data_IF_905364748125
#
_entry.id   IF_905364748125
#
_cell.length_a   1.000
_cell.length_b   1.000
_cell.length_c   1.000
_cell.angle_alpha   90.00
_cell.angle_beta   90.00
_cell.angle_gamma   90.00
#
_symmetry.space_group_name_H-M   'P 1'
#
loop_
_entity.id
_entity.type
_entity.pdbx_description
1 polymer ?
#
# COMPACT_ATOMS: atom_id res chain seq x y z
N UNK A 1 -100.43 48.98 9.87
CA UNK A 1 -100.77 47.62 9.64
C UNK A 1 -100.00 46.60 9.32
N UNK A 2 -100.32 45.60 9.95
CA UNK A 2 -99.52 44.13 9.97
C UNK A 2 -98.23 43.72 9.74
N UNK A 3 -98.18 43.12 11.33
CA UNK A 3 -97.12 42.19 12.16
C UNK A 3 -96.15 41.46 11.25
N UNK A 4 -94.77 41.30 11.58
CA UNK A 4 -94.03 40.43 11.37
C UNK A 4 -94.09 39.07 11.64
N UNK A 5 -93.29 38.28 10.43
CA UNK A 5 -92.65 36.68 10.53
C UNK A 5 -91.52 36.42 10.20
N UNK A 6 -90.82 36.08 10.91
CA UNK A 6 -89.16 35.58 10.06
C UNK A 6 -89.53 34.66 9.70
N UNK A 7 -88.17 34.44 9.12
CA UNK A 7 -88.33 33.06 8.05
C UNK A 7 -86.07 33.17 7.97
N UNK A 8 -86.01 32.21 8.73
CA UNK A 8 -84.65 31.43 9.09
C UNK A 8 -84.17 30.92 7.71
N UNK A 9 -83.22 30.47 7.18
CA UNK A 9 -83.08 29.53 6.29
C UNK A 9 -80.94 29.20 6.63
N UNK A 10 -81.24 28.14 7.05
CA UNK A 10 -80.09 27.25 6.84
C UNK A 10 -78.88 27.13 6.20
N UNK A 11 -77.76 27.80 6.63
CA UNK A 11 -76.34 26.66 6.24
C UNK A 11 -76.55 25.37 5.35
N UNK A 12 -76.21 25.80 3.91
CA UNK A 12 -75.80 24.83 2.83
C UNK A 12 -74.59 24.12 3.36
N UNK A 13 -74.33 23.39 4.29
CA UNK A 13 -73.29 22.38 4.30
C UNK A 13 -73.54 21.55 2.92
N UNK A 14 -72.79 21.72 1.66
CA UNK A 14 -72.29 20.30 0.93
C UNK A 14 -71.81 19.62 1.62
N UNK A 15 -72.22 18.09 1.00
CA UNK A 15 -72.42 16.79 1.42
C UNK A 15 -71.10 16.43 0.87
N UNK A 16 -69.64 16.13 2.18
CA UNK A 16 -68.30 15.54 1.26
C UNK A 16 -68.80 14.63 0.57
N UNK A 17 -69.02 14.31 -0.38
CA UNK A 17 -69.60 12.81 -1.27
C UNK A 17 -68.19 12.34 -0.40
N UNK A 18 -68.50 11.33 -0.43
CA UNK A 18 -67.08 10.02 -0.01
C UNK A 18 -66.80 9.11 -1.14
N UNK A 19 -66.68 9.77 -2.00
CA UNK A 19 -66.34 8.83 -3.53
C UNK A 19 -65.15 9.51 -4.56
N UNK A 20 -64.91 10.58 -3.89
CA UNK A 20 -64.37 11.44 -4.51
C UNK A 20 -62.55 11.34 -4.19
N UNK A 21 -62.73 10.75 -2.71
CA UNK A 21 -61.36 11.01 -2.05
C UNK A 21 -61.17 9.41 -2.27
N UNK A 22 -61.68 8.32 -2.34
CA UNK A 22 -61.84 7.15 -2.46
C UNK A 22 -61.25 6.96 -3.90
N UNK A 23 -61.38 7.45 -4.74
CA UNK A 23 -60.69 7.33 -6.43
C UNK A 23 -58.76 8.14 -6.07
N UNK A 24 -59.03 9.19 -5.82
CA UNK A 24 -57.80 9.67 -5.36
C UNK A 24 -57.07 8.72 -4.63
N UNK A 25 -57.15 8.25 -3.09
CA UNK A 25 -56.39 7.36 -2.63
C UNK A 25 -56.21 5.98 -3.42
N UNK A 26 -56.91 5.42 -4.36
CA UNK A 26 -56.77 4.24 -5.44
C UNK A 26 -55.44 4.22 -6.26
N UNK A 27 -55.59 5.65 -6.98
CA UNK A 27 -54.73 5.76 -8.01
C UNK A 27 -53.12 6.21 -7.16
N UNK A 28 -52.98 6.88 -5.73
CA UNK A 28 -51.64 6.97 -4.73
C UNK A 28 -51.30 5.60 -4.41
N UNK A 29 -52.69 4.60 -4.22
CA UNK A 29 -52.11 3.76 -3.78
C UNK A 29 -51.49 3.06 -4.78
N UNK A 30 -52.18 3.29 -6.20
CA UNK A 30 -51.26 2.12 -7.74
C UNK A 30 -50.03 2.62 -7.78
N UNK A 31 -50.01 3.79 -7.80
CA UNK A 31 -48.45 4.35 -8.11
C UNK A 31 -47.47 3.94 -7.08
N UNK A 32 -47.81 3.71 -5.65
CA UNK A 32 -47.16 3.37 -4.32
C UNK A 32 -46.61 2.25 -4.37
N UNK A 33 -47.54 1.07 -5.00
CA UNK A 33 -47.76 -0.20 -5.17
C UNK A 33 -46.62 -0.42 -6.19
N UNK A 34 -46.78 0.77 -7.48
CA UNK A 34 -45.86 0.28 -8.30
C UNK A 34 -43.93 0.66 -8.24
N UNK A 35 -44.06 1.55 -7.21
CA UNK A 35 -42.51 1.89 -6.20
C UNK A 35 -42.25 0.78 -5.59
N UNK A 36 -43.47 0.57 -4.88
CA UNK A 36 -42.83 -0.62 -3.30
C UNK A 36 -42.49 -2.49 -4.24
N UNK A 37 -43.02 -2.60 -5.10
CA UNK A 37 -42.46 -3.81 -5.87
C UNK A 37 -41.16 -3.01 -7.08
N UNK A 38 -40.87 -2.54 -7.17
CA UNK A 38 -39.39 -1.71 -8.07
C UNK A 38 -38.54 -1.81 -6.77
N UNK A 39 -38.85 -1.56 -6.06
CA UNK A 39 -37.72 -1.01 -4.20
C UNK A 39 -37.56 -3.30 -4.17
N UNK A 40 -38.91 -4.05 -3.96
CA UNK A 40 -38.59 -5.21 -3.60
C UNK A 40 -37.74 -6.29 -4.39
N UNK A 41 -38.42 -5.59 -5.65
CA UNK A 41 -37.41 -6.07 -7.01
C UNK A 41 -35.65 -5.85 -7.08
N UNK A 42 -35.62 -4.91 -6.59
CA UNK A 42 -34.32 -4.02 -6.57
C UNK A 42 -33.57 -5.15 -5.46
N UNK A 43 -34.10 -4.50 -4.48
CA UNK A 43 -33.58 -5.46 -2.75
C UNK A 43 -33.44 -6.92 -3.19
N UNK A 44 -34.50 -7.95 -4.37
CA UNK A 44 -34.24 -9.38 -4.43
C UNK A 44 -32.66 -9.30 -5.62
N UNK A 45 -33.02 -8.13 -6.46
CA UNK A 45 -31.69 -8.74 -7.75
C UNK A 45 -30.21 -8.44 -6.72
N UNK A 46 -29.92 -7.21 -5.74
CA UNK A 46 -29.37 -7.36 -4.69
C UNK A 46 -28.99 -8.58 -4.27
N UNK A 47 -29.83 -9.12 -3.61
CA UNK A 47 -29.64 -10.19 -2.74
C UNK A 47 -28.94 -11.26 -3.73
N UNK A 48 -29.92 -11.55 -5.32
CA UNK A 48 -29.32 -12.74 -6.11
C UNK A 48 -27.77 -12.31 -6.06
N UNK A 49 -27.62 -10.84 -6.57
CA UNK A 49 -26.05 -10.88 -6.95
C UNK A 49 -25.21 -11.16 -6.20
N UNK A 50 -25.51 -10.80 -4.55
CA UNK A 50 -24.35 -11.40 -3.82
C UNK A 50 -24.54 -12.90 -3.45
N UNK A 51 -25.67 -13.58 -3.68
CA UNK A 51 -25.46 -15.22 -3.55
C UNK A 51 -24.37 -15.44 -4.54
N UNK A 52 -24.62 -15.37 -5.67
CA UNK A 52 -23.91 -15.53 -6.89
C UNK A 52 -22.09 -15.42 -6.44
N UNK A 53 -21.88 -13.91 -6.20
CA UNK A 53 -20.60 -13.72 -5.93
C UNK A 53 -19.99 -14.54 -4.63
N UNK A 54 -20.83 -14.94 -3.59
CA UNK A 54 -20.18 -16.04 -2.75
C UNK A 54 -19.90 -17.17 -3.35
N UNK A 55 -20.42 -17.79 -4.16
CA UNK A 55 -20.91 -18.88 -4.71
C UNK A 55 -19.01 -18.83 -5.42
N UNK A 56 -19.10 -17.99 -6.03
CA UNK A 56 -17.71 -17.71 -6.99
C UNK A 56 -16.30 -18.00 -6.34
N UNK A 57 -16.33 -16.88 -4.52
CA UNK A 57 -15.18 -16.76 -3.75
C UNK A 57 -14.95 -18.43 -3.71
N UNK A 58 -16.00 -19.31 -2.65
CA UNK A 58 -15.65 -20.58 -2.86
C UNK A 58 -15.24 -21.68 -3.77
N UNK A 59 -15.43 -20.80 -4.91
CA UNK A 59 -14.89 -21.98 -6.20
C UNK A 59 -13.40 -21.80 -6.14
N UNK A 60 -12.58 -20.25 -6.02
CA UNK A 60 -11.91 -19.74 -6.32
C UNK A 60 -11.09 -19.94 -5.35
N UNK A 61 -11.75 -20.40 -4.41
CA UNK A 61 -10.55 -20.75 -2.81
C UNK A 61 -10.05 -22.56 -3.06
N UNK A 62 -11.71 -23.66 -4.01
CA UNK A 62 -11.12 -24.63 -4.40
C UNK A 62 -10.56 -24.89 -5.35
N UNK A 63 -10.06 -23.61 -5.86
CA UNK A 63 -9.19 -23.37 -7.07
C UNK A 63 -7.87 -23.29 -6.60
N UNK A 64 -7.25 -22.78 -5.68
CA UNK A 64 -5.94 -21.87 -5.10
C UNK A 64 -5.73 -23.40 -4.17
N UNK A 65 -6.66 -24.23 -3.60
CA UNK A 65 -6.24 -25.92 -2.84
C UNK A 65 -5.44 -26.67 -3.96
N UNK A 66 -6.16 -26.83 -4.83
CA UNK A 66 -5.46 -27.40 -6.37
C UNK A 66 -4.22 -27.07 -6.99
N UNK A 67 -4.16 -25.51 -6.54
CA UNK A 67 -2.88 -24.82 -7.14
C UNK A 67 -3.26 -24.08 -8.70
N UNK A 68 -4.79 -24.49 -8.94
CA UNK A 68 -5.31 -23.70 -10.43
C UNK A 68 -5.18 -22.28 -10.12
N UNK A 69 -4.11 -21.57 -10.34
CA UNK A 69 -4.18 -20.27 -9.78
C UNK A 69 -4.29 -18.95 -10.59
N UNK A 70 -4.14 -19.29 -11.96
CA UNK A 70 -4.82 -18.77 -12.70
C UNK A 70 -6.44 -18.65 -12.94
N UNK A 71 -7.43 -19.42 -12.93
CA UNK A 71 -8.45 -19.61 -12.83
C UNK A 71 -9.20 -19.08 -11.17
N UNK A 72 -8.36 -19.38 -10.40
CA UNK A 72 -8.61 -18.64 -9.23
C UNK A 72 -8.19 -16.94 -9.22
N UNK A 73 -7.75 -16.56 -9.88
CA UNK A 73 -7.32 -15.26 -9.80
C UNK A 73 -8.04 -14.58 -10.74
N UNK A 74 -8.86 -15.28 -11.74
CA UNK A 74 -9.41 -14.59 -12.91
C UNK A 74 -11.09 -14.30 -12.10
N UNK A 75 -11.43 -15.23 -11.35
CA UNK A 75 -12.56 -15.29 -10.63
C UNK A 75 -12.54 -13.96 -9.61
N UNK A 76 -11.17 -14.32 -8.70
CA UNK A 76 -11.16 -13.21 -7.59
C UNK A 76 -11.13 -11.47 -8.23
N UNK A 77 -10.70 -11.39 -9.25
CA UNK A 77 -9.99 -10.20 -9.91
C UNK A 77 -11.46 -9.87 -10.20
N UNK A 78 -13.21 -10.79 -10.78
CA UNK A 78 -14.30 -9.89 -10.89
C UNK A 78 -14.91 -9.63 -9.91
N UNK A 79 -14.98 -10.66 -8.58
CA UNK A 79 -14.81 -10.22 -7.33
C UNK A 79 -14.95 -9.05 -6.58
N UNK A 80 -13.42 -8.78 -6.95
CA UNK A 80 -12.57 -7.53 -6.72
C UNK A 80 -13.41 -6.23 -6.69
N UNK A 81 -13.27 -6.48 -8.28
CA UNK A 81 -14.36 -4.93 -9.26
C UNK A 81 -15.13 -5.00 -8.51
N UNK A 82 -15.90 -5.64 -7.82
CA UNK A 82 -17.38 -5.36 -7.36
C UNK A 82 -17.66 -4.79 -6.27
N UNK A 83 -16.06 -5.80 -5.00
CA UNK A 83 -16.24 -4.84 -3.79
C UNK A 83 -14.88 -4.66 -3.32
N UNK A 84 -14.03 -4.20 -3.80
CA UNK A 84 -12.41 -4.09 -3.41
C UNK A 84 -12.48 -3.87 -2.04
N UNK A 85 -13.42 -4.12 -0.75
CA UNK A 85 -12.61 -4.13 0.61
C UNK A 85 -13.70 -5.47 1.12
N UNK A 86 -14.04 -6.05 0.02
CA UNK A 86 -14.16 -7.65 0.73
C UNK A 86 -12.66 -8.63 1.34
N UNK A 87 -13.39 -8.45 2.55
CA UNK A 87 -12.41 -9.75 3.18
C UNK A 87 -11.62 -10.82 2.74
N UNK A 88 -12.61 -11.70 2.34
CA UNK A 88 -13.17 -13.02 1.68
C UNK A 88 -11.87 -12.92 0.35
N UNK A 89 -12.16 -12.03 -0.56
CA UNK A 89 -11.66 -11.95 -1.91
C UNK A 89 -10.15 -11.32 -1.83
N UNK A 90 -10.09 -10.66 -0.85
CA UNK A 90 -8.62 -10.19 -0.73
C UNK A 90 -7.64 -10.95 -0.13
N UNK A 91 -8.27 -11.75 1.12
CA UNK A 91 -7.60 -12.68 1.20
C UNK A 91 -7.01 -14.09 0.47
N UNK A 92 -8.17 -14.41 -0.73
CA UNK A 92 -8.07 -14.95 -1.98
C UNK A 92 -6.82 -14.53 -3.05
N UNK A 93 -7.09 -13.23 -3.01
CA UNK A 93 -6.09 -12.69 -3.96
C UNK A 93 -4.58 -12.73 -3.04
N UNK A 94 -4.59 -12.41 -2.06
CA UNK A 94 -3.26 -13.04 -1.15
C UNK A 94 -2.93 -13.89 -1.17
N UNK A 95 -3.17 -14.83 -1.08
CA UNK A 95 -2.96 -16.30 -1.31
C UNK A 95 -2.42 -16.69 -2.70
N UNK A 96 -3.01 -16.46 -3.21
CA UNK A 96 -2.44 -16.41 -5.14
C UNK A 96 -1.46 -15.67 -5.27
N UNK A 97 -1.44 -14.47 -4.73
CA UNK A 97 -0.18 -13.53 -5.14
C UNK A 97 1.03 -14.27 -4.27
N UNK A 98 0.98 -14.80 -3.48
CA UNK A 98 1.98 -15.31 -2.50
C UNK A 98 2.67 -16.95 -2.87
N UNK A 99 1.70 -17.50 -3.55
CA UNK A 99 1.90 -18.89 -4.22
C UNK A 99 3.28 -18.95 -4.97
N UNK A 100 4.53 -19.29 -4.26
CA UNK A 100 5.95 -19.48 -5.27
C UNK A 100 5.90 -20.33 -6.10
N UNK A 101 4.91 -21.17 -6.33
CA UNK A 101 4.41 -22.14 -7.67
C UNK A 101 3.65 -21.33 -8.71
N UNK A 102 2.93 -20.07 -8.26
CA UNK A 102 2.40 -19.11 -9.27
C UNK A 102 3.36 -18.54 -10.16
N UNK A 103 2.99 -18.54 -11.43
CA UNK A 103 3.87 -17.94 -12.45
C UNK A 103 3.52 -16.34 -12.31
N UNK A 104 2.91 -16.11 -12.06
CA UNK A 104 2.42 -14.39 -12.35
C UNK A 104 2.87 -14.39 -10.91
N UNK A 105 3.11 -14.38 -9.25
CA UNK A 105 3.08 -14.39 -8.33
C UNK A 105 4.00 -12.75 -7.84
N UNK A 106 3.29 -12.27 -7.35
CA UNK A 106 3.59 -10.89 -6.95
C UNK A 106 3.50 -10.54 -5.36
N UNK A 107 4.24 -10.54 -4.69
CA UNK A 107 4.66 -10.73 -3.01
C UNK A 107 3.91 -9.16 -2.79
N UNK A 108 4.30 -8.15 -3.94
CA UNK A 108 3.92 -6.45 -3.00
C UNK A 108 2.50 -6.78 -2.84
N UNK A 109 2.03 -7.52 -4.33
CA UNK A 109 0.22 -7.60 -4.28
C UNK A 109 -0.31 -8.05 -3.43
N UNK A 110 0.47 -9.42 -3.12
CA UNK A 110 -0.07 -10.25 -1.97
C UNK A 110 -0.30 -9.70 -0.66
N UNK A 111 0.80 -8.93 -0.51
CA UNK A 111 0.67 -7.91 1.26
C UNK A 111 -0.19 -6.75 0.73
N UNK A 112 -0.47 -6.11 0.21
CA UNK A 112 -0.96 -4.96 0.15
C UNK A 112 -2.41 -6.06 0.22
N UNK A 113 -3.07 -6.69 -0.69
CA UNK A 113 -4.26 -7.26 -0.18
C UNK A 113 -4.35 -8.59 1.01
N UNK A 114 -3.71 -8.89 1.41
CA UNK A 114 -3.20 -9.13 3.00
C UNK A 114 -3.60 -8.03 4.19
N UNK A 115 -3.32 -6.58 3.81
CA UNK A 115 -3.68 -5.77 4.79
C UNK A 115 -4.60 -5.53 4.60
N UNK A 116 -5.47 -5.35 3.39
CA UNK A 116 -6.95 -5.14 3.57
C UNK A 116 -7.76 -5.77 3.77
N UNK A 117 -7.92 -7.27 3.67
CA UNK A 117 -8.53 -8.62 4.44
C UNK A 117 -8.49 -8.16 5.42
N UNK A 118 -7.30 -8.20 6.42
CA UNK A 118 -7.44 -7.91 7.99
C UNK A 118 -7.62 -6.71 8.49
N UNK A 119 -7.69 -5.96 7.50
CA UNK A 119 -8.23 -4.39 8.05
C UNK A 119 -10.16 -4.30 8.14
N UNK A 120 -10.33 -5.72 7.32
CA UNK A 120 -11.97 -5.85 7.37
C UNK A 120 -12.58 -7.64 7.97
N UNK A 121 -11.81 -7.65 8.18
CA UNK A 121 -11.81 -9.39 8.88
C UNK A 121 -13.07 -9.31 10.07
N UNK A 122 -12.94 -8.53 10.76
CA UNK A 122 -13.76 -8.11 11.85
C UNK A 122 -15.14 -7.76 11.68
N UNK A 123 -15.05 -7.17 10.04
CA UNK A 123 -16.66 -7.04 9.77
C UNK A 123 -17.36 -8.09 8.82
N UNK A 124 -16.32 -9.51 8.31
CA UNK A 124 -17.12 -10.37 7.87
C UNK A 124 -18.05 -11.21 8.36
N UNK A 125 -18.87 -11.57 7.44
CA UNK A 125 -20.24 -12.34 8.52
C UNK A 125 -19.74 -13.85 8.78
N UNK A 126 -20.65 -14.25 9.81
CA UNK A 126 -19.79 -15.75 10.28
C UNK A 126 -19.08 -17.01 9.11
N UNK A 127 -19.98 -17.00 7.94
CA UNK A 127 -20.13 -17.80 7.23
C UNK A 127 -18.77 -17.26 5.69
N UNK A 128 -18.72 -16.23 6.06
CA UNK A 128 -17.19 -15.61 5.39
C UNK A 128 -15.72 -16.00 6.42
N UNK A 129 -16.39 -15.54 7.66
CA UNK A 129 -15.28 -16.21 8.39
C UNK A 129 -14.80 -17.87 8.33
N UNK A 130 -15.99 -18.77 8.57
CA UNK A 130 -15.67 -19.85 8.38
C UNK A 130 -15.15 -20.31 7.38
N UNK A 131 -15.17 -19.64 5.68
CA UNK A 131 -14.93 -19.76 4.43
C UNK A 131 -13.61 -19.17 4.73
N UNK A 132 -13.00 -18.20 4.85
CA UNK A 132 -11.89 -17.54 5.00
C UNK A 132 -10.97 -19.09 6.13
N UNK A 133 -11.48 -19.25 7.10
CA UNK A 133 -10.84 -20.37 8.17
C UNK A 133 -10.39 -21.62 7.78
N UNK A 134 -11.21 -22.10 6.88
CA UNK A 134 -10.86 -23.10 5.80
C UNK A 134 -9.91 -22.72 4.42
N UNK A 135 -10.00 -21.99 3.92
CA UNK A 135 -9.15 -21.34 3.07
C UNK A 135 -7.72 -21.24 3.82
N UNK A 136 -7.45 -20.79 4.71
CA UNK A 136 -6.52 -21.06 5.57
C UNK A 136 -5.65 -22.27 5.98
N UNK A 137 -5.72 -22.89 5.74
CA UNK A 137 -6.11 -24.48 6.07
C UNK A 137 -4.48 -25.16 5.22
N UNK A 138 -3.52 -25.04 5.12
CA UNK A 138 -2.52 -26.36 4.73
C UNK A 138 -1.28 -26.20 5.73
N UNK A 139 -1.94 -26.17 7.29
CA UNK A 139 -0.69 -26.29 8.54
C UNK A 139 -0.86 -27.68 9.27
N UNK A 140 0.08 -27.94 9.33
CA UNK A 140 0.40 -29.13 10.06
C UNK A 140 -0.87 -29.42 11.25
N UNK A 141 -1.08 -30.85 10.86
CA UNK A 141 -2.48 -30.92 11.98
C UNK A 141 -2.54 -30.49 13.38
N UNK A 142 -1.44 -30.76 13.75
CA UNK A 142 -1.64 -29.49 15.10
C UNK A 142 -2.33 -28.06 15.22
N UNK A 143 -2.36 -27.28 14.11
CA UNK A 143 -2.87 -26.09 14.23
C UNK A 143 -4.32 -26.24 13.32
N UNK A 144 -5.04 -26.95 13.52
CA UNK A 144 -6.39 -27.46 12.64
C UNK A 144 -7.47 -26.43 13.85
N UNK A 145 -7.09 -26.08 14.88
CA UNK A 145 -8.23 -26.12 16.30
C UNK A 145 -8.21 -24.37 16.33
N UNK A 146 -6.88 -23.60 15.30
CA UNK A 146 -7.02 -22.29 15.56
C UNK A 146 -7.63 -21.36 15.56
N UNK A 147 -8.14 -20.16 16.27
CA UNK A 147 -9.16 -19.53 16.11
C UNK A 147 -8.53 -18.60 14.14
N UNK A 148 -9.56 -18.41 13.64
CA UNK A 148 -9.33 -17.29 12.21
C UNK A 148 -8.56 -16.51 12.43
N UNK A 149 -8.37 -15.54 13.48
CA UNK A 149 -7.33 -14.59 13.93
C UNK A 149 -6.35 -15.16 13.70
N UNK A 150 -5.78 -16.35 14.53
CA UNK A 150 -4.36 -16.62 14.60
C UNK A 150 -3.97 -17.36 13.48
N UNK A 151 -5.31 -18.18 12.69
CA UNK A 151 -4.47 -18.64 11.54
C UNK A 151 -4.31 -17.00 10.24
N UNK A 152 -4.85 -16.34 10.41
CA UNK A 152 -4.44 -14.94 9.83
C UNK A 152 -3.15 -14.41 9.96
N UNK A 153 -3.10 -14.22 11.16
CA UNK A 153 -1.52 -13.89 11.78
C UNK A 153 -0.47 -14.59 11.17
N UNK A 154 -0.76 -15.76 11.59
CA UNK A 154 0.05 -16.75 10.81
C UNK A 154 0.82 -16.51 9.30
N UNK A 155 -0.50 -16.81 8.63
CA UNK A 155 -0.46 -16.31 7.01
C UNK A 155 -0.14 -15.10 6.58
N UNK A 156 -0.34 -14.09 7.35
CA UNK A 156 0.49 -12.52 7.23
C UNK A 156 1.74 -12.79 7.42
N UNK A 157 1.93 -13.28 8.48
CA UNK A 157 3.93 -12.91 8.62
C UNK A 157 4.19 -13.78 7.56
N UNK A 158 3.93 -15.23 6.96
CA UNK A 158 4.81 -15.85 6.10
C UNK A 158 4.76 -15.04 4.61
N UNK A 159 3.44 -14.43 4.29
CA UNK A 159 3.66 -13.46 3.12
C UNK A 159 4.17 -12.16 3.42
N UNK A 160 4.26 -11.69 4.59
CA UNK A 160 5.25 -10.84 4.81
C UNK A 160 6.75 -11.00 4.55
N UNK A 161 7.33 -11.77 5.56
CA UNK A 161 8.11 -13.03 5.36
C UNK A 161 9.10 -13.16 3.71
N UNK A 162 7.95 -13.57 3.26
CA UNK A 162 8.19 -13.39 1.74
C UNK A 162 8.40 -12.38 0.83
N UNK A 163 7.32 -11.44 1.36
CA UNK A 163 7.98 -10.35 0.79
C UNK A 163 9.34 -9.57 1.11
N UNK A 164 9.71 -8.88 2.71
CA UNK A 164 10.94 -8.82 3.13
C UNK A 164 12.24 -9.57 2.31
N UNK A 165 11.81 -11.00 2.28
CA UNK A 165 13.22 -12.12 1.87
C UNK A 165 12.98 -11.09 0.06
N UNK A 166 12.02 -11.04 -0.36
CA UNK A 166 12.19 -11.19 -2.07
C UNK A 166 12.75 -9.77 -2.30
N UNK A 167 12.47 -8.42 -1.33
CA UNK A 167 13.43 -6.76 -1.43
C UNK A 167 14.63 -7.32 -1.17
N UNK A 168 15.04 -7.93 -0.50
CA UNK A 168 16.68 -8.10 0.24
C UNK A 168 17.53 -8.71 -0.78
N UNK A 169 16.90 -10.30 -1.45
CA UNK A 169 17.74 -11.11 -2.08
C UNK A 169 18.02 -10.10 -3.68
N UNK A 170 16.80 -9.73 -4.15
CA UNK A 170 16.68 -9.17 -5.11
C UNK A 170 18.03 -8.09 -5.59
N UNK A 171 18.04 -7.00 -4.51
CA UNK A 171 19.04 -6.04 -4.88
C UNK A 171 18.39 -5.04 -5.52
N UNK A 172 17.30 -4.85 -6.18
CA UNK A 172 16.57 -3.82 -7.19
C UNK A 172 16.34 -2.94 -5.99
N UNK A 173 16.96 -1.79 -6.48
CA UNK A 173 16.53 -0.41 -5.76
C UNK A 173 15.29 0.03 -6.44
N UNK A 174 15.00 -0.27 -7.49
CA UNK A 174 13.36 0.42 -7.68
C UNK A 174 12.47 -0.91 -6.74
N UNK A 175 12.13 -1.77 -6.52
CA UNK A 175 11.73 -2.88 -5.55
C UNK A 175 12.05 -1.94 -4.10
N UNK A 176 13.10 -2.32 -3.62
CA UNK A 176 13.26 -1.27 -2.10
C UNK A 176 12.68 -0.17 -2.14
N UNK A 177 12.26 0.71 -2.99
CA UNK A 177 11.60 2.27 -3.22
C UNK A 177 10.06 1.80 -3.45
N UNK A 178 9.82 0.73 -3.91
CA UNK A 178 8.43 0.44 -4.15
C UNK A 178 8.15 0.39 -2.56
N UNK A 179 8.88 -0.75 -1.90
CA UNK A 179 8.01 -1.10 -0.53
C UNK A 179 8.09 0.19 0.28
N UNK A 180 8.93 1.09 0.70
CA UNK A 180 9.41 2.19 1.19
C UNK A 180 7.82 3.25 1.08
N UNK A 181 7.41 3.44 -0.50
CA UNK A 181 6.33 4.35 -0.58
C UNK A 181 5.24 3.84 -0.72
N UNK A 182 5.01 1.99 -1.00
CA UNK A 182 3.83 1.50 -0.69
C UNK A 182 3.48 1.18 1.22
N UNK A 183 4.24 0.82 2.19
CA UNK A 183 4.67 0.59 3.02
C UNK A 183 4.89 1.11 4.21
N UNK A 184 4.77 2.62 4.43
CA UNK A 184 5.28 3.46 5.28
C UNK A 184 4.97 3.18 6.75
N UNK A 185 4.66 2.51 7.19
CA UNK A 185 3.99 1.90 8.50
C UNK A 185 4.42 -0.28 9.01
N UNK A 186 4.73 -0.31 7.78
CA UNK A 186 5.95 -1.67 8.17
C UNK A 186 6.77 -1.46 9.21
N UNK A 187 6.28 -2.32 10.10
CA UNK A 187 7.64 -2.65 11.26
C UNK A 187 9.26 -2.72 10.70
N UNK A 188 9.33 -3.29 9.10
CA UNK A 188 10.39 -3.57 8.77
C UNK A 188 10.72 -2.29 7.70
N UNK A 189 10.38 -1.03 7.74
CA UNK A 189 10.69 -0.05 7.00
C UNK A 189 11.99 0.49 7.30
N UNK A 190 12.51 0.69 8.54
CA UNK A 190 13.53 0.82 8.99
C UNK A 190 14.91 0.15 8.35
N UNK A 191 14.42 -1.16 8.09
CA UNK A 191 15.44 -2.17 7.93
C UNK A 191 15.30 -1.78 6.26
N UNK A 192 14.46 -1.52 5.27
CA UNK A 192 14.58 -1.66 4.43
C UNK A 192 15.04 -0.20 3.55
N UNK A 193 14.88 0.77 4.53
CA UNK A 193 15.57 1.98 4.49
C UNK A 193 17.24 1.98 4.10
N UNK A 194 17.68 0.71 5.86
CA UNK A 194 18.90 0.34 5.59
C UNK A 194 19.53 0.13 4.11
N UNK A 195 18.70 -0.90 3.66
CA UNK A 195 18.63 -1.64 2.33
C UNK A 195 19.34 -0.84 1.03
N UNK A 196 18.17 0.31 1.08
CA UNK A 196 18.29 0.99 -0.03
C UNK A 196 19.68 2.05 0.51
N UNK A 197 20.05 2.58 1.30
CA UNK A 197 21.24 3.19 1.52
C UNK A 197 22.27 2.51 1.33
N UNK A 198 22.80 0.93 1.83
CA UNK A 198 23.42 0.16 1.51
C UNK A 198 23.76 0.01 -0.59
N UNK A 199 22.57 -0.33 -1.15
CA UNK A 199 23.02 -0.35 -2.46
C UNK A 199 23.31 1.01 -2.74
N UNK A 200 22.63 1.95 -2.89
CA UNK A 200 22.82 3.51 -3.00
C UNK A 200 24.40 3.92 -2.55
N UNK A 201 25.05 3.45 -1.43
CA UNK A 201 26.59 3.50 -1.32
C UNK A 201 27.44 3.15 -2.20
N UNK A 202 26.66 1.67 -2.80
CA UNK A 202 27.45 0.48 -3.34
C UNK A 202 27.62 1.54 -4.57
N UNK A 203 26.81 1.78 -5.21
CA UNK A 203 26.92 2.33 -6.67
C UNK A 203 28.27 3.77 -6.73
N UNK A 204 27.85 4.64 -5.08
CA UNK A 204 28.85 5.78 -4.65
C UNK A 204 30.24 5.28 -4.95
N UNK A 205 30.11 3.91 -4.51
CA UNK A 205 31.95 3.28 -4.51
C UNK A 205 31.78 2.73 -5.54
N UNK A 206 30.87 2.38 -6.45
CA UNK A 206 31.22 1.55 -8.07
C UNK A 206 31.79 2.79 -8.96
N UNK A 207 31.26 4.08 -8.60
CA UNK A 207 31.29 5.23 -9.74
C UNK A 207 33.02 5.76 -8.97
N UNK A 208 33.01 5.98 -7.58
CA UNK A 208 34.32 6.10 -7.10
C UNK A 208 34.46 7.33 -7.73
N UNK A 209 33.97 8.43 -7.37
CA UNK A 209 33.96 9.83 -7.64
C UNK A 209 33.44 10.56 -6.58
N UNK A 210 34.43 12.20 -6.79
CA UNK A 210 33.86 13.17 -5.52
C UNK A 210 31.99 13.55 -5.74
N UNK A 211 31.83 13.85 -7.02
CA UNK A 211 30.19 13.77 -7.22
C UNK A 211 28.98 12.65 -6.92
N UNK A 212 29.94 11.44 -7.03
CA UNK A 212 28.83 9.95 -6.28
C UNK A 212 28.84 10.46 -5.18
N UNK A 213 29.88 10.29 -4.25
CA UNK A 213 30.00 10.55 -2.74
C UNK A 213 28.98 11.30 -2.30
N UNK A 214 29.31 12.45 -2.84
CA UNK A 214 28.25 14.23 -2.70
C UNK A 214 26.89 13.88 -2.54
N UNK A 215 26.79 13.31 -4.08
CA UNK A 215 25.28 13.03 -4.05
C UNK A 215 25.05 12.16 -3.02
N UNK A 216 25.44 10.67 -2.90
CA UNK A 216 25.02 10.23 -1.77
C UNK A 216 24.76 10.40 -0.14
N UNK A 217 25.48 11.36 0.34
CA UNK A 217 25.73 12.40 1.57
C UNK A 217 24.78 13.19 0.90
N UNK A 218 24.56 14.02 -0.05
CA UNK A 218 23.22 15.00 0.29
C UNK A 218 21.68 13.90 0.22
N UNK A 219 21.70 12.46 -0.66
CA UNK A 219 20.41 12.49 -0.72
C UNK A 219 20.06 11.70 0.61
N UNK A 220 21.11 10.92 1.46
CA UNK A 220 20.83 10.27 2.32
C UNK A 220 21.31 10.69 3.83
N UNK A 221 21.60 11.96 4.21
CA UNK A 221 22.54 12.44 5.03
C UNK A 221 22.26 11.83 6.36
N UNK A 222 20.99 11.01 6.58
CA UNK A 222 21.33 10.27 8.21
C UNK A 222 21.50 8.70 7.56
N UNK A 223 21.90 8.31 6.77
CA UNK A 223 22.26 7.17 6.82
C UNK A 223 23.58 6.94 7.35
N UNK A 224 24.35 5.63 7.60
CA UNK A 224 25.09 5.58 8.41
C UNK A 224 26.25 5.03 7.43
N UNK A 225 26.61 5.22 6.50
CA UNK A 225 27.21 5.24 5.56
C UNK A 225 27.84 6.59 5.44
N UNK A 226 27.39 7.96 5.90
CA UNK A 226 27.43 8.83 5.64
C UNK A 226 28.84 9.11 5.88
N UNK A 227 29.53 8.76 7.26
CA UNK A 227 31.10 9.19 7.57
C UNK A 227 32.12 8.30 6.57
N UNK A 228 31.80 6.83 6.12
CA UNK A 228 32.41 6.52 5.01
C UNK A 228 32.38 6.79 4.08
N UNK A 229 31.62 7.37 3.49
CA UNK A 229 30.97 8.34 1.99
C UNK A 229 32.26 9.63 2.21
N UNK A 230 32.15 9.96 3.25
CA UNK A 230 33.09 11.48 3.58
C UNK A 230 34.39 11.11 3.47
N UNK A 231 34.75 10.14 3.99
CA UNK A 231 36.06 9.75 4.20
C UNK A 231 36.37 9.48 2.90
N UNK A 232 36.08 8.45 2.32
CA UNK A 232 36.17 7.98 0.81
C UNK A 232 36.58 9.48 -0.26
N UNK A 233 35.56 10.10 -0.15
CA UNK A 233 35.21 11.13 -1.14
C UNK A 233 36.92 12.21 -0.90
N UNK A 234 37.34 12.73 0.57
CA UNK A 234 38.10 13.24 1.07
C UNK A 234 39.61 12.66 0.63
N UNK A 235 39.81 11.59 1.03
CA UNK A 235 41.03 10.72 0.37
C UNK A 235 41.06 10.98 -1.30
N UNK A 236 39.88 11.08 -2.32
CA UNK A 236 39.79 10.56 -3.50
C UNK A 236 40.24 13.01 -4.09
N UNK A 237 40.07 13.78 -2.90
CA UNK A 237 39.88 15.12 -3.26
C UNK A 237 41.44 14.99 -2.70
N UNK A 238 41.87 14.80 -2.15
CA UNK A 238 43.38 14.99 -1.69
C UNK A 238 44.29 14.09 -2.55
N UNK A 239 44.06 12.81 -3.11
CA UNK A 239 44.82 12.63 -4.29
C UNK A 239 44.72 13.19 -5.14
N UNK A 240 43.76 14.21 -5.87
CA UNK A 240 43.49 14.68 -7.26
C UNK A 240 44.58 15.89 -6.74
N UNK A 241 44.17 16.73 -5.67
CA UNK A 241 45.15 17.48 -4.90
C UNK A 241 47.06 17.28 -5.12
N UNK A 242 47.50 16.51 -4.75
CA UNK A 242 48.37 15.53 -4.70
C UNK A 242 48.61 15.36 -6.34
N UNK A 243 47.98 14.89 -7.03
CA UNK A 243 48.66 14.40 -8.63
C UNK A 243 48.77 15.79 -9.21
N UNK A 244 47.86 16.78 -8.71
CA UNK A 244 48.33 18.19 -9.54
C UNK A 244 49.23 18.79 -9.00
N UNK A 245 49.84 18.62 -7.95
CA UNK A 245 50.68 18.92 -7.09
C UNK A 245 51.29 20.45 -7.32
N UNK A 246 49.63 21.54 -7.17
CA UNK A 246 50.13 22.88 -7.21
C UNK A 246 49.71 23.58 -6.16
N UNK A 247 49.99 24.46 -5.47
CA UNK A 247 49.51 25.42 -4.17
C UNK A 247 48.25 25.67 -4.42
N UNK A 248 47.79 26.01 -5.45
CA UNK A 248 45.97 26.27 -5.89
C UNK A 248 45.49 24.83 -5.72
N UNK A 249 45.62 23.76 -6.29
CA UNK A 249 44.84 22.38 -5.96
C UNK A 249 44.76 21.96 -4.19
N UNK A 250 46.27 22.73 -3.35
CA UNK A 250 46.02 22.16 -2.25
C UNK A 250 44.81 23.21 -1.30
N UNK A 251 45.28 24.58 -2.13
CA UNK A 251 44.54 25.37 -1.27
C UNK A 251 42.95 25.00 -1.47
N UNK A 252 42.24 24.76 -3.24
CA UNK A 252 41.04 24.47 -3.28
C UNK A 252 40.88 22.92 -2.17
N UNK A 253 41.45 22.03 -2.88
CA UNK A 253 40.72 21.33 -1.03
C UNK A 253 40.87 21.61 0.63
N UNK A 254 41.65 21.98 0.67
CA UNK A 254 41.82 22.55 2.37
C UNK A 254 40.38 23.68 2.50
N UNK A 255 40.21 24.57 1.64
CA UNK A 255 38.79 25.08 1.45
C UNK A 255 37.80 24.55 1.56
N UNK A 256 37.38 23.39 0.78
CA UNK A 256 36.38 22.48 0.21
C UNK A 256 36.10 21.50 0.93
N UNK A 257 37.46 21.11 1.92
CA UNK A 257 37.00 20.05 2.55
C UNK A 257 38.29 20.05 3.65
N UNK A 258 37.69 21.14 5.09
CA UNK A 258 38.33 21.96 6.01
C UNK A 258 38.49 20.79 7.40
N UNK A 259 37.62 19.77 7.17
CA UNK A 259 36.91 18.68 8.15
C UNK A 259 37.87 17.58 7.94
N UNK A 260 38.65 17.19 6.48
CA UNK A 260 39.78 16.42 6.07
C UNK A 260 40.47 15.53 7.38
N UNK A 261 40.62 14.46 7.10
CA UNK A 261 41.55 13.67 7.95
C UNK A 261 43.32 14.59 7.67
N UNK A 262 43.15 14.73 5.76
CA UNK A 262 43.96 14.89 4.83
C UNK A 262 44.66 16.23 5.21
N UNK A 263 44.04 17.39 6.03
CA UNK A 263 43.95 18.87 5.92
C UNK A 263 45.81 19.12 6.36
N UNK A 264 46.19 18.29 7.55
CA UNK A 264 47.46 18.52 8.48
C UNK A 264 48.65 18.54 6.99
N UNK A 265 48.15 16.87 5.67
CA UNK A 265 49.88 16.64 4.71
C UNK A 265 49.22 17.85 3.82
N UNK A 266 48.02 18.16 3.60
CA UNK A 266 48.06 19.06 2.63
C UNK A 266 48.43 20.21 3.20
N UNK A 267 48.24 20.94 4.11
CA UNK A 267 49.01 21.95 4.60
C UNK A 267 50.47 21.92 4.78
N UNK A 268 51.15 20.84 4.90
CA UNK A 268 52.73 20.70 4.69
C UNK A 268 52.79 20.59 3.37
N UNK A 269 52.37 20.07 2.40
CA UNK A 269 52.97 20.28 0.81
C UNK A 269 52.79 21.31 0.12
N UNK A 270 51.46 21.95 0.56
CA UNK A 270 51.19 23.44 0.11
C UNK A 270 52.35 24.29 0.26
N UNK A 271 52.76 24.42 1.68
CA UNK A 271 53.63 25.29 2.33
C UNK A 271 54.97 24.97 1.94
N UNK A 272 55.33 23.63 1.61
CA UNK A 272 57.09 23.32 1.34
C UNK A 272 57.13 23.53 -0.37
N UNK A 273 56.08 23.45 -1.35
CA UNK A 273 56.33 24.17 -2.74
C UNK A 273 56.03 25.63 -2.83
N UNK A 274 55.27 26.62 -1.93
CA UNK A 274 55.52 27.77 -1.70
C UNK A 274 56.70 27.93 -1.33
N UNK A 275 57.90 27.69 -0.40
CA UNK A 275 59.02 27.55 0.04
C UNK A 275 60.10 27.57 -0.99
N UNK A 276 59.63 26.64 -1.71
CA UNK A 276 60.49 26.02 -3.21
C UNK A 276 60.39 27.45 -4.06
N UNK A 277 59.47 27.77 -4.37
CA UNK A 277 58.52 28.56 -5.15
C UNK A 277 59.49 29.55 -4.51
N UNK A 278 59.49 30.63 -3.74
CA UNK A 278 59.84 31.64 -3.02
C UNK A 278 61.48 31.22 -3.50
N UNK A 279 62.27 30.34 -3.24
CA UNK A 279 63.79 30.28 -3.37
C UNK A 279 64.31 30.14 -4.52
N UNK A 280 63.37 29.80 -5.33
CA UNK A 280 63.80 30.10 -6.86
C UNK A 280 63.96 31.74 -7.16
N UNK A 281 63.41 32.50 -6.47
CA UNK A 281 63.02 34.52 -6.99
C UNK A 281 63.71 34.51 -6.54
#
# INVERSE_FOLDING_TARGET
MRQQKENKRHIGNEPMHPYRNRYKMHIMMKNNRFSLFSLLAILISLLVSGSILAQNVDRAYRLIEKGEFDKAEEILIKAYSSDSSKATVNLGLALVYSADSYPRHNYFKAWQHMLVAGKNIDAASEDEKEAMKQLLFNIESLKNNWPLKQKYEFRQKDIENKLIKYVREEKDLDMVNEFIARFPDSKFYENVVHIRNYLEFGRAIQDNTIESYDRFIAKFPDAAQVPEAIELRNVLAFDLARKANTIQAYNDFLKKYPGAAQVIEATHLRDELAFEEARKQ
#
